data_IF_250354784786
#
_entry.id   IF_250354784786
#
_cell.length_a   1.000
_cell.length_b   1.000
_cell.length_c   1.000
_cell.angle_alpha   90.00
_cell.angle_beta   90.00
_cell.angle_gamma   90.00
#
_symmetry.space_group_name_H-M   'P 1'
#
loop_
_entity.id
_entity.type
_entity.pdbx_description
1 polymer ?
#
# COMPACT_ATOMS: atom_id res chain seq x y z
N UNK A 1 14.19 -1.44 25.18
CA UNK A 1 12.91 -0.95 25.33
C UNK A 1 12.86 -1.16 23.54
N UNK A 2 11.52 -1.31 24.00
CA UNK A 2 11.05 -2.66 22.41
C UNK A 2 10.43 -1.05 21.15
N UNK A 3 11.09 -1.88 20.01
CA UNK A 3 10.72 -0.94 18.45
C UNK A 3 9.16 -1.40 18.20
N UNK A 4 8.34 -2.09 19.64
CA UNK A 4 7.02 -2.33 19.22
C UNK A 4 6.06 -1.25 18.83
N UNK A 5 6.28 -0.02 20.03
CA UNK A 5 5.14 1.29 19.56
C UNK A 5 5.57 1.62 18.16
N UNK A 6 7.07 1.70 17.40
CA UNK A 6 7.16 2.22 16.55
C UNK A 6 6.79 1.80 14.93
N UNK A 7 6.41 0.32 15.33
CA UNK A 7 5.97 -0.55 13.90
C UNK A 7 4.29 0.14 14.29
N UNK A 8 3.73 -0.28 15.35
CA UNK A 8 2.31 -0.28 15.67
C UNK A 8 1.84 1.33 15.22
N UNK A 9 2.47 2.43 15.62
CA UNK A 9 2.34 3.72 14.62
C UNK A 9 2.04 3.50 13.76
N UNK A 10 3.43 3.12 12.63
CA UNK A 10 3.46 3.28 10.93
C UNK A 10 2.22 2.10 10.69
N UNK A 11 2.35 1.46 10.90
CA UNK A 11 0.63 0.32 10.92
C UNK A 11 -0.40 1.44 10.65
N UNK A 12 -0.65 2.36 12.08
CA UNK A 12 -1.73 2.94 11.63
C UNK A 12 -1.74 3.92 11.15
N UNK A 13 -0.64 4.91 10.74
CA UNK A 13 -0.81 5.66 9.74
C UNK A 13 -1.25 5.15 8.76
N UNK A 14 -0.54 3.60 7.89
CA UNK A 14 -0.92 3.07 6.56
C UNK A 14 -2.42 2.60 6.82
N UNK A 15 -2.84 1.99 7.60
CA UNK A 15 -4.60 2.14 7.74
C UNK A 15 -5.33 3.19 7.57
N UNK A 16 -5.04 4.59 7.96
CA UNK A 16 -5.89 5.78 7.89
C UNK A 16 -5.46 6.44 6.07
N UNK A 17 -4.28 5.88 5.57
CA UNK A 17 -3.97 6.53 4.55
C UNK A 17 -4.95 5.85 3.69
N UNK A 18 -5.08 4.13 3.70
CA UNK A 18 -6.00 3.68 2.82
C UNK A 18 -7.52 3.44 2.87
N UNK A 19 -7.89 3.67 4.02
CA UNK A 19 -8.94 4.19 4.24
C UNK A 19 -9.36 5.37 3.76
N UNK A 20 -8.23 6.65 3.19
CA UNK A 20 -8.69 7.57 2.41
C UNK A 20 -8.75 7.34 1.61
N UNK A 21 -7.98 6.43 0.61
CA UNK A 21 -7.73 6.23 -0.82
C UNK A 21 -8.61 5.64 -1.26
N UNK A 22 -9.08 4.46 0.34
CA UNK A 22 -11.08 3.75 -0.11
C UNK A 22 -12.12 4.54 -0.34
N UNK A 23 -12.20 5.19 0.53
CA UNK A 23 -13.27 6.55 0.71
C UNK A 23 -13.45 7.09 -0.50
N UNK A 24 -12.17 7.75 -0.81
CA UNK A 24 -11.85 8.45 -1.63
C UNK A 24 -12.23 7.95 -3.34
N UNK A 25 -11.78 6.48 -3.60
CA UNK A 25 -12.00 6.09 -5.12
C UNK A 25 -13.55 5.63 -4.86
N UNK A 26 -14.20 5.61 -3.69
CA UNK A 26 -15.37 4.56 -3.87
C UNK A 26 -16.60 5.71 -3.85
N UNK A 27 -16.32 7.13 -3.70
CA UNK A 27 -16.95 8.29 -4.14
C UNK A 27 -16.77 9.32 -4.97
N UNK A 28 -15.81 9.37 -5.99
CA UNK A 28 -14.92 9.63 -6.99
C UNK A 28 -16.19 10.43 -7.83
N UNK A 29 -16.07 12.16 -7.65
CA UNK A 29 -16.93 11.95 -8.88
C UNK A 29 -16.27 13.70 -9.14
N UNK A 30 -16.59 14.28 -10.35
CA UNK A 30 -16.48 15.60 -11.04
C UNK A 30 -16.46 17.13 -9.35
N UNK A 31 -17.61 16.96 -9.21
CA UNK A 31 -18.03 17.79 -7.75
C UNK A 31 -17.06 17.52 -6.45
N UNK A 32 -16.39 16.70 -6.23
CA UNK A 32 -16.23 16.29 -5.02
C UNK A 32 -14.33 16.84 -4.92
N UNK A 33 -14.28 17.00 -3.57
CA UNK A 33 -12.25 17.07 -3.16
C UNK A 33 -12.38 16.42 -1.61
N UNK A 34 -11.59 15.88 -1.84
CA UNK A 34 -11.13 15.25 -0.65
C UNK A 34 -9.82 15.47 -0.26
N UNK A 35 -10.12 15.74 1.34
CA UNK A 35 -8.71 16.26 2.27
C UNK A 35 -8.52 15.71 3.07
N UNK A 36 -7.19 15.08 3.40
CA UNK A 36 -6.37 14.98 4.33
C UNK A 36 -6.05 16.01 4.64
N UNK A 37 -6.10 16.00 6.38
CA UNK A 37 -5.52 16.80 7.04
C UNK A 37 -4.45 16.21 7.74
N UNK A 38 -4.63 15.14 7.90
CA UNK A 38 -3.53 14.77 9.33
C UNK A 38 -3.98 15.04 10.57
N UNK A 39 -2.61 14.92 11.46
CA UNK A 39 -3.24 14.77 13.11
C UNK A 39 -2.61 16.50 13.72
N UNK A 40 -3.75 17.40 12.98
CA UNK A 40 -3.26 18.37 13.41
C UNK A 40 -4.89 19.04 14.25
N UNK A 41 -6.08 18.72 14.73
CA UNK A 41 -6.82 18.83 15.12
C UNK A 41 -7.25 18.17 16.36
N UNK A 42 -6.23 16.84 16.51
CA UNK A 42 -6.87 16.29 17.78
C UNK A 42 -5.86 16.56 19.20
N UNK A 43 -5.79 17.61 20.21
CA UNK A 43 -5.24 17.35 21.24
C UNK A 43 -4.78 16.27 21.78
N UNK A 44 -3.43 15.95 21.28
CA UNK A 44 -3.03 14.50 22.18
C UNK A 44 -1.96 14.70 22.56
N UNK A 45 -2.44 14.50 24.28
CA UNK A 45 -1.27 14.36 24.92
C UNK A 45 0.16 13.83 24.48
N UNK A 46 1.40 14.20 24.54
CA UNK A 46 2.51 13.65 23.80
C UNK A 46 2.99 12.04 24.45
N UNK A 47 2.68 12.17 25.61
CA UNK A 47 2.39 10.76 26.32
C UNK A 47 1.26 9.61 26.55
N UNK A 48 0.57 9.70 25.32
CA UNK A 48 -1.05 9.07 24.96
C UNK A 48 -0.53 7.93 23.74
N UNK A 49 -0.17 7.29 23.63
CA UNK A 49 0.75 6.19 22.76
C UNK A 49 -0.53 5.20 21.94
N UNK A 50 -1.90 5.70 22.23
CA UNK A 50 -2.93 5.19 21.74
C UNK A 50 -3.78 5.44 20.77
N UNK A 51 -3.11 6.84 20.35
CA UNK A 51 -4.17 8.01 19.17
C UNK A 51 -3.72 8.08 18.07
N UNK A 52 -3.76 7.19 17.50
CA UNK A 52 -3.79 6.95 16.05
C UNK A 52 -5.02 7.46 14.93
N UNK A 53 -5.47 8.89 15.41
CA UNK A 53 -7.00 9.36 14.84
C UNK A 53 -6.41 10.19 14.10
N UNK A 54 -7.03 10.42 13.03
CA UNK A 54 -7.12 10.93 11.34
C UNK A 54 -8.28 11.66 10.94
N UNK A 55 -8.13 12.83 10.77
CA UNK A 55 -9.13 13.84 10.08
C UNK A 55 -9.55 13.47 8.50
N UNK A 56 -10.26 13.65 7.90
CA UNK A 56 -10.42 13.72 6.33
C UNK A 56 -11.98 14.21 5.56
N UNK A 57 -11.84 15.47 5.29
CA UNK A 57 -12.98 15.73 4.54
C UNK A 57 -13.43 15.56 3.19
N UNK A 58 -14.91 15.35 2.78
CA UNK A 58 -15.04 16.01 1.38
C UNK A 58 -15.94 17.25 1.26
N UNK A 59 -15.62 17.98 0.99
CA UNK A 59 -16.08 19.36 0.40
C UNK A 59 -17.76 19.65 0.78
N UNK A 60 -18.36 18.11 0.10
CA UNK A 60 -19.59 18.09 -0.02
C UNK A 60 -20.01 17.34 0.93
N UNK A 61 -20.17 17.62 2.14
CA UNK A 61 -20.85 17.68 3.64
C UNK A 61 -20.37 15.63 4.38
N UNK A 62 -19.49 15.41 4.70
CA UNK A 62 -19.09 14.54 5.17
C UNK A 62 -17.87 14.85 6.05
N UNK A 63 -17.27 15.08 7.54
CA UNK A 63 -16.08 14.38 8.46
C UNK A 63 -16.03 13.22 8.60
N UNK A 64 -15.26 13.21 8.52
CA UNK A 64 -14.81 11.83 8.57
C UNK A 64 -13.63 11.17 9.21
N UNK A 65 -13.39 10.67 10.35
CA UNK A 65 -12.54 10.03 11.21
C UNK A 65 -12.35 8.54 11.12
N UNK A 66 -10.89 8.33 11.63
CA UNK A 66 -10.21 6.68 11.11
C UNK A 66 -9.30 6.43 12.51
N UNK A 67 -9.93 5.57 13.15
CA UNK A 67 -9.02 4.81 13.51
C UNK A 67 -8.74 3.65 13.60
N UNK A 68 -6.98 2.91 13.63
CA UNK A 68 -6.50 1.98 13.81
C UNK A 68 -6.85 1.43 15.46
N UNK A 69 -6.80 0.22 15.40
CA UNK A 69 -6.80 -0.83 17.00
C UNK A 69 -8.49 -0.72 17.33
N UNK A 70 -8.09 -0.60 18.84
CA UNK A 70 -9.52 -0.65 19.62
C UNK A 70 -9.90 0.76 19.71
N UNK A 71 -11.18 1.41 19.52
CA UNK A 71 -11.70 2.04 20.15
C UNK A 71 -12.60 2.25 21.54
N UNK A 72 -11.38 2.81 22.66
CA UNK A 72 -11.90 2.65 23.28
C UNK A 72 -12.78 4.18 24.42
N UNK A 73 -13.00 4.07 24.73
CA UNK A 73 -14.72 4.76 25.58
C UNK A 73 -13.66 6.05 25.73
N UNK A 74 -12.42 6.52 25.99
CA UNK A 74 -11.44 7.55 26.09
C UNK A 74 -11.30 8.08 24.63
N UNK A 75 -11.14 7.68 23.55
CA UNK A 75 -11.03 7.37 21.95
C UNK A 75 -11.92 7.99 21.33
N UNK A 76 -13.30 7.27 21.84
CA UNK A 76 -14.34 7.51 21.44
C UNK A 76 -15.51 8.57 21.74
N UNK A 77 -15.02 9.56 23.22
CA UNK A 77 -15.06 10.36 23.84
C UNK A 77 -14.14 11.60 22.86
N UNK A 78 -13.19 11.89 22.50
CA UNK A 78 -12.25 12.47 21.99
C UNK A 78 -12.92 12.69 20.32
N UNK A 79 -13.07 11.46 19.65
CA UNK A 79 -14.37 11.71 18.25
C UNK A 79 -14.97 12.23 17.93
N UNK A 80 -16.23 12.43 19.34
CA UNK A 80 -17.15 13.12 19.38
C UNK A 80 -17.41 14.54 20.13
N UNK A 81 -16.12 14.64 21.04
CA UNK A 81 -16.06 16.16 20.99
C UNK A 81 -15.09 17.04 19.87
N UNK A 82 -14.54 16.20 18.94
CA UNK A 82 -14.41 16.60 18.13
C UNK A 82 -15.44 17.21 16.96
N UNK A 83 -16.42 15.98 16.85
CA UNK A 83 -17.59 16.09 16.14
C UNK A 83 -18.24 17.56 16.45
N UNK A 84 -18.29 17.86 18.00
CA UNK A 84 -19.09 19.31 18.08
C UNK A 84 -18.52 20.74 18.01
N UNK A 85 -16.90 20.39 17.45
CA UNK A 85 -16.65 21.60 17.32
C UNK A 85 -16.33 21.54 15.53
N UNK A 86 -16.53 20.76 15.00
CA UNK A 86 -16.92 20.79 13.32
C UNK A 86 -18.01 21.10 13.26
N UNK A 87 -18.16 21.47 11.90
CA UNK A 87 -19.44 22.05 11.25
C UNK A 87 -20.92 21.54 11.47
N UNK A 88 -22.02 22.05 11.64
CA UNK A 88 -23.25 21.45 12.35
C UNK A 88 -23.87 20.45 11.43
N UNK A 89 -23.37 21.19 10.01
CA UNK A 89 -24.25 20.19 8.36
C UNK A 89 -23.66 19.18 8.35
N UNK A 90 -22.28 19.18 8.61
CA UNK A 90 -21.79 17.65 7.74
C UNK A 90 -22.30 16.63 8.74
N UNK A 91 -22.24 15.61 7.77
CA UNK A 91 -23.06 14.20 7.98
C UNK A 91 -21.37 13.73 9.04
N UNK A 92 -21.46 12.99 9.86
CA UNK A 92 -20.09 12.57 10.71
C UNK A 92 -19.86 11.50 10.71
N UNK A 93 -18.55 10.74 10.54
CA UNK A 93 -18.26 9.06 9.99
C UNK A 93 -17.43 8.78 10.81
N UNK A 94 -17.53 7.81 11.23
CA UNK A 94 -15.94 7.08 12.15
C UNK A 94 -15.79 5.61 11.30
N UNK A 95 -14.76 6.06 10.66
CA UNK A 95 -14.03 4.26 9.90
C UNK A 95 -13.37 3.89 11.23
N UNK A 96 -13.63 2.73 11.79
CA UNK A 96 -12.72 1.94 12.96
C UNK A 96 -12.17 0.39 12.62
N UNK A 97 -11.17 0.36 12.52
CA UNK A 97 -10.09 -1.08 12.61
C UNK A 97 -11.04 -2.12 12.72
N UNK A 98 -11.17 -2.07 14.27
CA UNK A 98 -11.95 -2.77 15.17
C UNK A 98 -13.30 -2.47 15.95
N UNK A 99 -14.31 -3.43 16.47
CA UNK A 99 -15.68 -3.12 16.76
C UNK A 99 -15.67 -2.71 18.21
N UNK A 100 -16.53 -1.85 18.53
CA UNK A 100 -16.35 -1.49 20.32
C UNK A 100 -16.82 -2.86 20.48
N UNK A 101 -16.31 -2.88 21.82
CA UNK A 101 -16.04 -3.79 23.38
C UNK A 101 -17.24 -3.16 24.40
N UNK A 102 -18.02 -2.21 23.87
CA UNK A 102 -19.18 -1.16 24.83
C UNK A 102 -20.30 -1.16 23.91
N UNK A 103 -20.82 -0.32 24.36
CA UNK A 103 -22.33 0.08 23.68
C UNK A 103 -22.36 0.87 23.52
N UNK A 104 -22.17 1.85 22.40
CA UNK A 104 -21.80 3.40 22.19
C UNK A 104 -22.42 4.22 22.73
N UNK A 105 -24.00 4.18 22.68
CA UNK A 105 -25.04 4.81 22.75
C UNK A 105 -25.72 4.68 24.31
N UNK A 106 -25.04 3.79 25.04
CA UNK A 106 -25.51 3.81 26.72
C UNK A 106 -25.35 5.07 27.33
N UNK A 107 -26.35 4.87 28.06
CA UNK A 107 -26.06 6.17 29.13
C UNK A 107 -24.52 5.71 29.97
N UNK A 108 -24.11 5.20 30.21
CA UNK A 108 -22.62 4.40 30.86
C UNK A 108 -21.57 5.72 29.32
N UNK A 109 -21.79 5.19 28.26
CA UNK A 109 -21.04 6.44 27.40
C UNK A 109 -20.99 7.69 27.67
N UNK A 110 -22.45 7.91 27.01
CA UNK A 110 -22.70 9.03 26.92
C UNK A 110 -22.34 10.41 28.15
N UNK A 111 -22.75 9.50 29.60
CA UNK A 111 -22.24 9.80 30.46
C UNK A 111 -21.19 10.54 30.90
N UNK A 112 -19.70 9.39 30.54
CA UNK A 112 -18.37 9.13 30.31
C UNK A 112 -18.15 10.55 29.43
N UNK A 113 -18.46 10.66 28.00
CA UNK A 113 -18.72 11.54 27.47
C UNK A 113 -18.67 12.92 27.53
N UNK A 114 -20.16 13.26 28.48
CA UNK A 114 -20.14 14.56 29.05
C UNK A 114 -19.17 14.65 30.24
N UNK A 115 -18.50 14.11 30.79
CA UNK A 115 -17.49 13.86 31.68
C UNK A 115 -16.36 14.56 31.10
N UNK A 116 -15.65 13.75 30.10
CA UNK A 116 -15.12 14.03 29.28
C UNK A 116 -14.37 15.90 28.96
N UNK A 117 -15.59 16.34 28.44
CA UNK A 117 -16.09 17.58 27.91
C UNK A 117 -16.24 18.68 28.96
N UNK A 118 -16.78 18.26 30.29
CA UNK A 118 -17.03 18.73 31.43
C UNK A 118 -15.12 19.33 31.69
N UNK A 119 -14.54 18.27 32.16
CA UNK A 119 -13.27 18.27 32.49
C UNK A 119 -12.66 19.53 31.06
N UNK A 120 -12.55 19.25 29.83
CA UNK A 120 -11.72 20.28 28.99
C UNK A 120 -12.15 22.22 29.36
N UNK A 121 -12.94 22.62 30.46
CA UNK A 121 -12.88 23.44 30.82
C UNK A 121 -11.73 24.07 31.76
N UNK A 122 -10.78 22.69 32.44
CA UNK A 122 -9.75 23.59 32.98
C UNK A 122 -8.25 23.54 31.89
N UNK A 123 -8.65 22.32 29.91
CA UNK A 123 -7.36 22.40 29.59
C UNK A 123 -7.56 23.64 28.97
N UNK A 124 -6.32 23.99 28.04
CA UNK A 124 -5.97 24.61 26.97
C UNK A 124 -6.82 25.09 26.22
N UNK A 125 -7.15 26.69 25.55
CA UNK A 125 -7.89 26.85 24.58
C UNK A 125 -7.83 26.60 23.56
N UNK A 126 -7.09 25.40 22.71
CA UNK A 126 -6.44 24.80 21.69
C UNK A 126 -6.88 23.55 22.42
N UNK A 127 -7.33 22.88 23.25
CA UNK A 127 -8.05 21.47 23.07
C UNK A 127 -9.30 20.74 22.75
N UNK A 128 -9.62 20.35 22.09
CA UNK A 128 -11.08 19.92 21.57
C UNK A 128 -11.82 19.72 22.84
N UNK A 129 -11.54 19.23 23.87
CA UNK A 129 -12.62 18.94 24.94
C UNK A 129 -12.69 20.44 25.31
N UNK A 130 -11.67 21.51 25.86
CA UNK A 130 -12.15 22.63 25.89
C UNK A 130 -12.91 23.37 24.82
N UNK A 131 -12.46 23.23 23.36
CA UNK A 131 -13.65 23.60 22.31
C UNK A 131 -14.99 23.31 22.78
N UNK A 132 -15.25 21.89 22.85
CA UNK A 132 -16.22 21.44 22.97
C UNK A 132 -16.92 21.74 24.23
N UNK A 133 -16.50 21.63 24.89
CA UNK A 133 -17.27 22.44 26.10
C UNK A 133 -17.60 24.35 25.90
N UNK A 134 -16.63 24.95 25.22
CA UNK A 134 -17.12 25.95 24.91
C UNK A 134 -18.18 25.82 24.04
N UNK A 135 -18.22 25.49 22.88
CA UNK A 135 -19.49 25.22 22.21
C UNK A 135 -20.61 25.13 22.65
N UNK A 136 -20.70 23.91 23.55
CA UNK A 136 -22.04 22.94 24.43
C UNK A 136 -22.97 24.55 25.09
N UNK A 137 -21.46 25.18 25.86
CA UNK A 137 -21.51 26.46 26.99
C UNK A 137 -22.20 27.67 25.98
N UNK A 138 -21.91 27.79 24.76
CA UNK A 138 -22.14 29.21 24.08
C UNK A 138 -23.55 28.92 23.72
N UNK A 139 -23.90 27.84 22.82
CA UNK A 139 -25.27 27.19 22.10
C UNK A 139 -26.51 27.00 23.33
N UNK A 140 -25.85 26.47 24.62
CA UNK A 140 -26.99 25.96 25.54
C UNK A 140 -27.26 26.76 26.76
N UNK A 141 -25.65 27.75 27.47
CA UNK A 141 -25.26 28.01 28.39
C UNK A 141 -25.13 26.69 29.40
N UNK A 142 -24.23 26.64 30.83
CA UNK A 142 -24.10 25.64 31.41
C UNK A 142 -25.48 24.80 31.42
N UNK A 143 -25.99 23.79 30.94
CA UNK A 143 -26.99 23.21 30.98
C UNK A 143 -27.08 21.51 30.78
N UNK A 144 -26.21 20.23 31.53
CA UNK A 144 -26.21 19.37 31.48
C UNK A 144 -27.02 18.63 31.02
N UNK A 145 -28.18 18.47 30.97
CA UNK A 145 -29.81 17.59 30.54
C UNK A 145 -29.45 18.13 29.04
N UNK A 146 -29.02 19.17 28.58
CA UNK A 146 -28.85 20.10 26.90
C UNK A 146 -28.26 19.30 26.25
N UNK A 147 -26.21 19.20 26.91
CA UNK A 147 -25.70 18.89 26.58
C UNK A 147 -25.39 17.50 26.09
N UNK A 148 -26.13 16.22 27.25
CA UNK A 148 -26.35 15.32 27.19
C UNK A 148 -26.85 14.44 25.73
N UNK A 149 -28.34 16.08 25.76
CA UNK A 149 -29.30 15.51 24.60
C UNK A 149 -28.73 15.72 23.34
N UNK A 150 -27.95 16.72 23.02
CA UNK A 150 -26.56 17.00 21.92
C UNK A 150 -25.66 16.14 21.91
N UNK A 151 -24.93 15.38 22.92
CA UNK A 151 -24.42 14.20 22.83
C UNK A 151 -24.59 13.22 22.15
N UNK A 152 -25.90 12.71 22.52
CA UNK A 152 -26.77 11.39 21.97
C UNK A 152 -27.38 12.19 20.70
N UNK A 153 -28.12 13.01 20.38
CA UNK A 153 -28.23 13.14 18.79
C UNK A 153 -26.92 12.99 17.90
N UNK A 154 -25.63 14.01 18.52
CA UNK A 154 -24.28 13.50 17.43
C UNK A 154 -24.29 12.16 17.76
N UNK A 155 -24.24 10.81 18.27
CA UNK A 155 -23.50 9.63 18.64
C UNK A 155 -24.81 9.08 17.63
N UNK A 156 -26.33 9.10 17.67
CA UNK A 156 -27.25 8.26 17.18
C UNK A 156 -26.96 8.67 15.20
N UNK A 157 -26.39 9.80 15.06
CA UNK A 157 -26.73 10.29 14.07
C UNK A 157 -25.60 10.05 13.45
N UNK A 158 -24.71 9.37 14.12
CA UNK A 158 -22.68 9.18 13.24
C UNK A 158 -23.13 7.62 12.51
N UNK A 159 -22.54 7.64 11.21
CA UNK A 159 -22.37 6.27 10.86
C UNK A 159 -21.54 5.88 10.98
N UNK A 160 -21.18 4.84 11.65
CA UNK A 160 -19.94 4.06 11.83
C UNK A 160 -19.64 2.38 11.27
N UNK A 161 -18.54 2.90 10.45
CA UNK A 161 -17.85 1.67 9.61
C UNK A 161 -16.79 0.98 10.33
N UNK A 162 -17.26 -0.45 10.43
CA UNK A 162 -15.92 -1.33 10.74
C UNK A 162 -15.71 -2.11 9.70
N UNK A 163 -13.88 -1.88 9.61
CA UNK A 163 -13.76 -2.21 8.41
C UNK A 163 -11.85 -3.04 9.09
N UNK A 164 -11.72 -3.76 8.92
CA UNK A 164 -10.35 -4.65 8.50
C UNK A 164 -8.95 -4.32 8.13
N UNK A 165 -7.98 -3.71 8.08
CA UNK A 165 -7.24 -3.51 7.06
C UNK A 165 -7.31 -4.49 5.55
N UNK A 166 -7.25 -5.70 5.68
CA UNK A 166 -7.48 -6.73 5.03
C UNK A 166 -8.66 -6.42 3.54
N UNK A 167 -9.97 -5.98 4.27
CA UNK A 167 -11.34 -5.49 3.61
C UNK A 167 -10.89 -4.31 3.40
N UNK A 168 -10.62 -3.26 3.32
CA UNK A 168 -10.02 -2.31 2.69
C UNK A 168 -9.16 -2.32 1.20
N UNK A 169 -8.16 -3.05 1.62
CA UNK A 169 -7.02 -3.16 0.65
C UNK A 169 -8.09 -3.62 -0.36
N UNK A 170 -8.79 -5.17 -0.06
CA UNK A 170 -9.53 -5.77 -1.05
C UNK A 170 -10.40 -4.60 -1.89
N UNK A 171 -11.66 -3.71 -0.75
CA UNK A 171 -12.26 -2.86 -1.86
C UNK A 171 -11.58 -2.05 -2.40
N UNK A 172 -10.44 -1.50 -2.18
CA UNK A 172 -9.58 -0.55 -3.34
C UNK A 172 -9.56 -1.47 -4.64
N UNK A 173 -8.96 -2.57 -4.16
CA UNK A 173 -8.77 -3.24 -5.13
C UNK A 173 -9.83 -3.49 -6.15
N UNK A 174 -10.50 -4.20 -5.68
CA UNK A 174 -11.80 -4.63 -6.42
C UNK A 174 -12.55 -3.30 -7.63
N UNK A 175 -12.95 -2.18 -6.87
CA UNK A 175 -13.35 -1.01 -7.57
C UNK A 175 -12.30 -0.47 -8.15
N UNK A 176 -11.35 -0.33 -7.90
CA UNK A 176 -10.25 0.41 -8.91
C UNK A 176 -9.84 -1.18 -9.97
N UNK A 177 -9.93 -2.17 -9.99
CA UNK A 177 -9.81 -2.90 -10.72
C UNK A 177 -11.38 -3.45 -11.92
N UNK A 178 -12.07 -2.60 -11.65
CA UNK A 178 -13.67 -2.75 -12.17
C UNK A 178 -13.46 -1.27 -12.91
N UNK A 179 -13.45 -0.22 -12.16
CA UNK A 179 -13.74 0.84 -12.92
C UNK A 179 -12.29 1.50 -13.82
N UNK A 180 -11.21 1.21 -13.45
CA UNK A 180 -10.09 1.60 -14.09
C UNK A 180 -9.63 0.73 -15.32
N UNK A 181 -9.37 -0.81 -14.87
CA UNK A 181 -8.69 -1.55 -15.74
C UNK A 181 -9.54 -2.56 -16.78
N UNK A 182 -10.69 -2.35 -17.23
CA UNK A 182 -11.36 -2.66 -18.26
C UNK A 182 -10.46 -2.96 -19.67
N UNK A 183 -9.63 -1.68 -19.95
CA UNK A 183 -8.68 -2.33 -21.14
C UNK A 183 -7.46 -3.36 -21.02
N UNK A 184 -7.45 -4.09 -19.93
CA UNK A 184 -6.35 -4.77 -19.63
C UNK A 184 -7.40 -6.15 -20.04
N UNK A 185 -7.02 -6.92 -21.28
CA UNK A 185 -7.74 -8.38 -21.99
C UNK A 185 -7.21 -9.36 -21.52
N UNK A 186 -5.27 -9.38 -21.56
CA UNK A 186 -4.23 -10.41 -21.84
C UNK A 186 -3.66 -10.57 -20.55
N UNK A 187 -2.77 -9.87 -19.97
CA UNK A 187 -2.20 -9.27 -18.96
C UNK A 187 -2.52 -9.24 -18.03
N UNK A 188 -3.44 -10.07 -17.39
CA UNK A 188 -4.26 -9.69 -16.31
C UNK A 188 -3.56 -9.47 -14.60
N UNK A 189 -1.86 -9.95 -14.66
CA UNK A 189 -1.69 -9.21 -13.35
C UNK A 189 -1.31 -7.77 -14.02
N UNK A 190 -1.15 -7.09 -14.71
CA UNK A 190 -1.55 -5.76 -14.49
C UNK A 190 -2.15 -4.98 -13.84
N UNK A 191 -3.49 -5.49 -13.66
CA UNK A 191 -4.31 -5.02 -12.86
C UNK A 191 -4.16 -5.34 -12.04
N UNK A 192 -3.12 -5.99 -10.96
CA UNK A 192 -2.57 -5.94 -9.48
C UNK A 192 -1.76 -4.51 -9.59
N UNK A 193 -0.55 -4.67 -11.01
CA UNK A 193 0.18 -3.93 -10.27
C UNK A 193 -0.13 -2.56 -10.23
N UNK A 194 -1.31 -2.03 -11.89
CA UNK A 194 -2.04 -0.70 -11.39
C UNK A 194 -2.45 -0.70 -10.13
N UNK A 195 -3.28 -1.11 -9.42
CA UNK A 195 -3.74 -1.20 -8.31
C UNK A 195 -2.66 -0.75 -6.85
N UNK A 196 -1.26 -1.62 -7.00
CA UNK A 196 -0.39 -0.77 -6.27
C UNK A 196 0.44 -0.06 -6.49
N UNK A 197 0.47 0.32 -7.93
CA UNK A 197 1.02 1.81 -8.38
C UNK A 197 0.13 2.68 -8.18
N UNK A 198 -1.33 2.59 -7.96
CA UNK A 198 -1.97 3.81 -7.87
C UNK A 198 -2.48 4.29 -6.21
N UNK A 199 -2.33 2.65 -5.26
CA UNK A 199 -2.36 3.33 -3.84
C UNK A 199 -0.86 3.96 -3.47
N UNK A 200 -0.01 3.65 -3.78
CA UNK A 200 1.28 4.57 -3.84
C UNK A 200 1.65 5.99 -3.92
N UNK A 201 0.57 6.04 -5.17
CA UNK A 201 1.52 7.18 -5.90
C UNK A 201 0.35 8.60 -4.55
N UNK A 202 -0.60 8.02 -4.47
CA UNK A 202 -2.01 8.20 -3.76
C UNK A 202 -0.96 8.65 -2.23
N UNK A 203 -0.27 7.48 -1.73
CA UNK A 203 0.54 7.51 -0.21
C UNK A 203 1.43 8.49 -0.23
N UNK A 204 2.18 8.84 -1.87
CA UNK A 204 3.59 9.66 -2.19
C UNK A 204 2.99 11.03 -1.99
N UNK A 205 1.87 11.66 -2.94
CA UNK A 205 1.40 12.25 -2.59
C UNK A 205 0.98 12.80 -1.32
N UNK A 206 0.02 12.41 -0.68
CA UNK A 206 -0.37 12.75 0.87
C UNK A 206 0.86 12.54 1.54
N UNK A 207 1.97 12.18 1.62
CA UNK A 207 3.16 12.31 2.58
C UNK A 207 4.21 13.27 1.73
N UNK A 208 3.81 13.23 0.53
CA UNK A 208 4.95 14.91 0.33
C UNK A 208 3.83 16.31 0.71
N UNK A 209 2.38 16.28 0.88
CA UNK A 209 1.76 17.05 1.70
C UNK A 209 1.99 17.22 2.94
N UNK A 210 2.12 16.51 3.77
CA UNK A 210 2.04 16.35 4.91
C UNK A 210 3.75 16.47 5.75
N UNK A 211 4.98 16.36 4.69
CA UNK A 211 6.26 16.93 5.09
C UNK A 211 6.26 18.51 5.19
N UNK A 212 5.03 18.52 4.54
CA UNK A 212 5.45 20.14 4.26
C UNK A 212 3.78 20.92 5.08
N UNK A 213 3.74 20.03 6.02
CA UNK A 213 2.77 20.33 7.11
C UNK A 213 1.42 21.31 6.02
N UNK A 214 1.07 20.69 5.41
CA UNK A 214 -0.04 20.85 4.40
C UNK A 214 -1.17 19.82 4.06
N UNK A 215 -2.52 20.38 4.55
CA UNK A 215 -3.18 19.18 3.66
C UNK A 215 -3.22 18.65 2.36
N UNK A 216 -3.12 17.32 2.11
CA UNK A 216 -3.32 16.81 0.88
C UNK A 216 -4.68 16.76 0.21
N UNK A 217 -4.33 17.34 -0.78
CA UNK A 217 -6.25 18.05 -1.34
C UNK A 217 -6.18 16.65 -2.98
N UNK A 218 -7.38 16.22 -2.96
CA UNK A 218 -6.98 15.38 -3.98
C UNK A 218 -8.68 16.01 -4.69
N UNK A 219 -8.78 16.33 -6.12
CA UNK A 219 -9.70 16.47 -6.76
C UNK A 219 -9.70 15.13 -7.53
N UNK A 220 -11.16 15.50 -8.36
CA UNK A 220 -11.70 14.44 -9.63
C UNK A 220 -10.49 14.44 -10.96
N UNK A 221 -9.96 15.50 -10.96
CA UNK A 221 -8.79 15.80 -12.13
C UNK A 221 -7.36 15.24 -11.63
N UNK A 222 -7.26 15.22 -10.48
CA UNK A 222 -6.03 14.45 -9.23
C UNK A 222 -6.02 12.92 -9.63
N UNK A 223 -6.92 12.35 -9.13
CA UNK A 223 -7.39 10.89 -9.05
C UNK A 223 -7.34 10.77 -10.67
N UNK A 224 -7.97 11.12 -11.96
CA UNK A 224 -7.78 10.91 -13.05
C UNK A 224 -6.30 10.69 -13.77
N UNK A 225 -5.40 11.63 -13.59
CA UNK A 225 -4.48 12.15 -13.67
C UNK A 225 -3.15 11.17 -13.35
N UNK A 226 -3.00 10.54 -11.47
CA UNK A 226 -2.68 9.07 -11.42
C UNK A 226 -3.01 8.21 -11.95
N UNK A 227 -4.66 7.58 -12.45
CA UNK A 227 -4.66 6.50 -12.91
C UNK A 227 -4.01 6.73 -14.28
N UNK A 228 -4.16 7.74 -15.09
CA UNK A 228 -3.70 8.06 -16.76
C UNK A 228 -2.02 7.42 -16.41
N UNK A 229 -1.65 8.13 -15.83
CA UNK A 229 0.08 7.84 -15.73
C UNK A 229 -0.27 6.56 -15.44
N UNK A 230 -0.55 5.77 -14.53
CA UNK A 230 -0.34 4.57 -14.17
C UNK A 230 -0.90 3.47 -15.14
N UNK A 231 -1.67 3.80 -16.32
CA UNK A 231 -2.29 3.02 -17.37
C UNK A 231 -1.82 3.19 -18.68
N UNK A 232 -0.56 4.68 -18.82
CA UNK A 232 0.28 4.63 -19.75
C UNK A 232 1.97 3.76 -19.34
N UNK A 233 1.81 3.54 -18.29
CA UNK A 233 3.26 2.73 -17.58
C UNK A 233 3.06 1.27 -17.47
N UNK A 234 1.63 0.71 -17.56
CA UNK A 234 1.18 -0.43 -17.21
C UNK A 234 0.39 -0.57 -17.99
N UNK A 235 0.29 -1.79 -19.20
CA UNK A 235 -0.72 -2.01 -20.05
C UNK A 235 -0.15 -3.48 -20.52
N UNK A 236 -1.08 -3.83 -21.16
CA UNK A 236 -1.16 -5.31 -22.57
C UNK A 236 0.30 -4.92 -22.88
N UNK A 237 0.35 -4.11 -23.37
CA UNK A 237 1.71 -3.87 -24.28
C UNK A 237 2.73 -3.32 -23.81
N UNK A 238 2.80 -2.89 -22.46
CA UNK A 238 3.98 -1.77 -22.13
C UNK A 238 3.80 -2.44 -20.11
N UNK A 239 5.24 -2.56 -20.10
CA UNK A 239 5.91 -2.72 -18.65
C UNK A 239 6.66 -1.52 -18.15
N UNK A 240 6.54 -0.61 -17.72
CA UNK A 240 7.57 0.45 -17.04
C UNK A 240 6.98 0.75 -15.92
N UNK A 241 8.04 -0.19 -14.98
CA UNK A 241 7.77 0.21 -13.66
C UNK A 241 9.05 0.25 -12.65
N UNK A 242 8.83 0.97 -11.52
CA UNK A 242 9.85 1.48 -10.62
C UNK A 242 10.14 0.30 -9.89
N UNK A 243 11.58 0.19 -10.03
CA UNK A 243 12.25 -1.24 -9.70
C UNK A 243 12.44 -1.24 -7.81
N UNK A 244 12.85 -0.22 -8.01
CA UNK A 244 13.40 0.18 -6.22
C UNK A 244 11.97 0.07 -5.43
N UNK A 245 11.03 0.51 -6.17
CA UNK A 245 9.83 0.71 -5.70
C UNK A 245 9.02 -0.19 -5.72
N UNK A 246 8.79 -1.18 -6.12
CA UNK A 246 8.36 -2.88 -6.17
C UNK A 246 9.14 -3.78 -5.63
N UNK A 247 10.06 -3.43 -5.32
CA UNK A 247 11.58 -4.64 -4.83
C UNK A 247 10.52 -5.39 -3.61
N UNK A 248 10.30 -4.81 -3.16
CA UNK A 248 9.22 -4.99 -1.42
C UNK A 248 7.95 -6.02 -1.36
N UNK A 249 7.88 -5.32 -2.42
CA UNK A 249 6.31 -6.62 -2.79
C UNK A 249 6.81 -8.12 -3.52
N UNK A 250 7.85 -8.08 -4.47
CA UNK A 250 8.46 -8.75 -5.14
C UNK A 250 9.19 -10.03 -4.72
N UNK A 251 10.05 -9.18 -3.53
CA UNK A 251 10.21 -10.23 -2.27
C UNK A 251 9.30 -10.83 -1.10
N UNK A 252 8.18 -10.34 -1.18
CA UNK A 252 7.22 -10.93 -0.58
C UNK A 252 6.58 -12.37 -1.08
N UNK A 253 6.51 -12.26 -2.68
CA UNK A 253 6.56 -13.50 -3.53
C UNK A 253 7.75 -14.03 -4.06
N UNK A 254 8.53 -13.73 -3.86
CA UNK A 254 10.05 -14.64 -3.41
C UNK A 254 10.17 -15.42 -2.75
N UNK A 255 9.85 -14.96 -1.33
CA UNK A 255 10.14 -15.73 0.12
C UNK A 255 8.77 -16.75 0.13
N UNK A 256 7.34 -16.29 -0.56
CA UNK A 256 6.57 -17.70 -0.92
C UNK A 256 6.91 -18.26 -1.61
N UNK A 257 7.75 -17.76 -3.06
CA UNK A 257 8.43 -18.78 -3.79
C UNK A 257 9.46 -20.00 -3.01
N UNK A 258 9.91 -19.30 -2.18
CA UNK A 258 11.56 -19.49 -1.55
C UNK A 258 10.69 -21.21 -0.49
N UNK A 259 9.41 -20.87 -0.12
CA UNK A 259 8.89 -21.83 1.25
C UNK A 259 8.18 -23.17 0.23
N UNK A 260 8.51 -23.05 -0.97
CA UNK A 260 7.85 -24.00 -2.19
C UNK A 260 9.22 -24.83 -2.71
N UNK A 261 10.30 -25.28 -1.67
CA UNK A 261 11.65 -26.23 -2.22
C UNK A 261 11.11 -26.94 -3.41
N UNK A 262 10.58 -27.31 -3.98
CA UNK A 262 10.33 -28.39 -5.45
C UNK A 262 10.53 -27.64 -6.61
N UNK A 263 10.73 -26.50 -6.10
CA UNK A 263 10.94 -25.31 -7.99
C UNK A 263 12.79 -25.47 -8.65
N UNK A 264 12.74 -26.00 -9.74
CA UNK A 264 14.18 -26.37 -10.21
C UNK A 264 14.92 -24.67 -9.91
N UNK A 265 14.46 -24.04 -10.27
CA UNK A 265 14.96 -22.82 -10.07
C UNK A 265 15.57 -22.57 -8.77
N UNK A 266 15.15 -22.80 -7.81
CA UNK A 266 15.77 -23.18 -5.93
C UNK A 266 16.68 -23.74 -6.28
N UNK A 267 16.48 -25.00 -6.50
CA UNK A 267 17.58 -25.95 -6.41
C UNK A 267 18.98 -25.32 -7.38
N UNK A 268 18.50 -24.82 -8.43
CA UNK A 268 19.55 -24.59 -8.90
C UNK A 268 20.54 -23.60 -8.77
N UNK A 269 19.49 -22.31 -7.85
CA UNK A 269 19.93 -21.50 -7.31
C UNK A 269 20.83 -21.86 -5.56
N UNK A 270 20.58 -22.76 -5.12
CA UNK A 270 21.09 -23.47 -3.77
C UNK A 270 22.24 -24.11 -4.15
N UNK A 271 22.38 -24.55 -5.50
CA UNK A 271 24.08 -24.88 -6.04
C UNK A 271 24.99 -24.01 -6.03
N UNK A 272 24.37 -22.56 -6.66
CA UNK A 272 25.52 -21.61 -6.19
C UNK A 272 25.36 -21.13 -5.02
N UNK A 273 24.83 -20.67 -4.10
CA UNK A 273 24.99 -20.10 -2.93
C UNK A 273 23.55 -20.81 -2.45
N UNK A 274 23.82 -21.47 -1.28
CA UNK A 274 22.35 -21.77 -0.43
C UNK A 274 21.79 -20.54 0.99
N UNK A 275 22.48 -19.48 0.21
CA UNK A 275 22.30 -18.89 1.40
C UNK A 275 20.59 -17.69 1.23
N UNK A 276 19.40 -18.17 2.21
CA UNK A 276 18.79 -17.63 1.95
C UNK A 276 18.36 -15.87 1.33
N UNK A 277 18.98 -14.99 1.56
CA UNK A 277 19.17 -13.88 1.32
C UNK A 277 19.65 -13.74 0.24
N UNK A 278 20.52 -14.46 -0.74
CA UNK A 278 20.86 -14.81 -1.82
C UNK A 278 19.72 -15.37 -3.03
N UNK A 279 19.26 -16.39 -2.76
CA UNK A 279 18.20 -17.13 -3.13
C UNK A 279 17.18 -15.89 -3.44
N UNK A 280 16.39 -15.53 -2.61
CA UNK A 280 15.56 -14.48 -2.47
C UNK A 280 15.99 -13.42 -3.08
N UNK A 281 16.89 -12.50 -3.32
CA UNK A 281 17.63 -11.75 -4.18
C UNK A 281 17.36 -12.24 -5.78
N UNK A 282 18.11 -13.10 -5.85
CA UNK A 282 17.86 -13.58 -7.50
C UNK A 282 16.36 -13.77 -7.82
N UNK A 283 15.83 -14.76 -7.21
CA UNK A 283 13.92 -14.89 -7.09
C UNK A 283 13.40 -13.33 -7.40
N UNK A 284 13.93 -12.52 -6.87
CA UNK A 284 13.05 -11.32 -7.18
C UNK A 284 13.38 -10.36 -8.31
N UNK A 285 14.69 -10.94 -8.63
CA UNK A 285 15.03 -10.79 -9.91
C UNK A 285 14.63 -11.51 -11.22
N UNK A 286 13.86 -12.29 -10.97
CA UNK A 286 13.48 -13.55 -11.61
C UNK A 286 11.71 -13.42 -11.58
N UNK A 287 11.40 -13.09 -10.98
CA UNK A 287 9.82 -12.25 -11.16
C UNK A 287 9.94 -11.29 -11.75
N UNK A 288 10.39 -10.14 -11.66
CA UNK A 288 10.21 -8.96 -12.42
C UNK A 288 10.45 -9.45 -13.96
N UNK A 289 11.38 -10.18 -14.44
CA UNK A 289 11.33 -10.68 -15.40
C UNK A 289 10.18 -11.26 -16.35
N UNK A 290 9.71 -12.46 -15.10
CA UNK A 290 8.47 -12.93 -15.64
C UNK A 290 7.45 -11.82 -15.53
N UNK A 291 6.79 -11.13 -15.15
CA UNK A 291 6.20 -9.96 -15.08
C UNK A 291 6.47 -9.31 -16.93
N UNK A 292 7.48 -8.67 -17.06
CA UNK A 292 8.19 -7.85 -18.24
C UNK A 292 7.99 -9.55 -19.52
N UNK A 293 8.29 -10.53 -18.99
CA UNK A 293 8.19 -11.13 -20.11
C UNK A 293 6.55 -11.61 -20.44
N UNK A 294 5.81 -11.65 -19.72
CA UNK A 294 4.35 -11.88 -19.67
C UNK A 294 3.88 -10.77 -20.82
N UNK A 295 4.01 -9.43 -20.33
CA UNK A 295 3.77 -8.64 -21.16
C UNK A 295 3.96 -8.40 -22.84
N UNK A 296 5.70 -9.51 -23.43
CA UNK A 296 5.58 -8.86 -24.51
C UNK A 296 5.75 -10.51 -25.10
N UNK A 297 5.58 -11.53 -23.98
CA UNK A 297 5.76 -13.29 -24.80
C UNK A 297 4.37 -13.20 -25.74
N UNK A 298 3.33 -12.47 -25.54
CA UNK A 298 2.15 -12.78 -26.45
C UNK A 298 1.92 -11.15 -27.30
N UNK A 299 3.14 -10.51 -27.66
CA UNK A 299 2.56 -9.26 -28.05
C UNK A 299 3.57 -9.63 -29.62
N UNK A 300 3.44 -8.80 -30.65
CA UNK A 300 4.50 -8.64 -31.66
C UNK A 300 5.54 -8.28 -31.03
N UNK A 301 5.96 -8.51 -29.84
CA UNK A 301 7.53 -8.49 -29.36
C UNK A 301 7.93 -10.24 -29.04
N UNK A 302 6.90 -11.09 -29.22
CA UNK A 302 7.41 -12.48 -28.92
C UNK A 302 8.68 -12.59 -29.48
N UNK A 303 9.11 -12.33 -30.74
CA UNK A 303 10.40 -12.71 -31.48
C UNK A 303 11.52 -12.05 -30.86
N UNK A 304 11.33 -10.98 -30.14
CA UNK A 304 12.36 -9.98 -29.47
C UNK A 304 13.01 -10.84 -28.30
N UNK A 305 11.62 -11.56 -27.35
CA UNK A 305 11.68 -12.56 -26.29
C UNK A 305 12.70 -13.86 -26.61
N UNK A 306 12.16 -14.15 -27.37
CA UNK A 306 12.68 -15.26 -27.98
C UNK A 306 13.99 -15.20 -28.34
N UNK A 307 14.55 -14.30 -29.06
CA UNK A 307 15.82 -13.82 -29.55
C UNK A 307 16.52 -13.35 -28.07
N UNK A 308 15.93 -12.92 -27.02
CA UNK A 308 16.66 -12.20 -25.66
C UNK A 308 16.75 -13.77 -24.97
N UNK A 309 16.01 -14.51 -25.23
CA UNK A 309 16.25 -15.65 -24.39
C UNK A 309 17.18 -16.90 -24.76
N UNK A 310 17.34 -16.56 -25.87
CA UNK A 310 18.23 -17.25 -26.92
C UNK A 310 19.78 -16.82 -26.72
N UNK A 311 19.98 -15.23 -26.64
CA UNK A 311 21.27 -14.94 -26.57
C UNK A 311 21.41 -15.34 -25.13
N UNK A 312 20.66 -15.10 -23.91
CA UNK A 312 20.94 -15.68 -22.95
C UNK A 312 21.44 -17.03 -22.95
N UNK A 313 21.05 -17.96 -23.25
CA UNK A 313 21.27 -19.41 -23.67
C UNK A 313 22.87 -20.04 -24.49
N UNK A 314 22.90 -18.71 -25.14
CA UNK A 314 24.81 -18.46 -25.88
C UNK A 314 25.85 -18.41 -24.87
N UNK A 315 25.10 -16.94 -24.39
CA UNK A 315 25.88 -16.30 -23.34
C UNK A 315 26.58 -17.58 -21.89
N UNK A 316 25.75 -17.94 -21.91
CA UNK A 316 25.66 -19.16 -20.69
C UNK A 316 26.46 -20.47 -21.27
N UNK A 317 26.61 -20.76 -22.43
CA UNK A 317 27.34 -22.00 -23.34
C UNK A 317 28.54 -21.68 -23.28
N UNK A 318 28.95 -20.42 -23.68
CA UNK A 318 30.68 -19.79 -24.08
C UNK A 318 30.67 -19.36 -22.98
N UNK A 319 30.34 -19.36 -21.69
CA UNK A 319 30.72 -18.98 -20.32
C UNK A 319 31.55 -19.95 -19.87
N UNK A 320 30.23 -21.39 -20.10
CA UNK A 320 30.91 -23.00 -19.28
C UNK A 320 32.01 -23.44 -20.23
N UNK A 321 32.08 -23.28 -21.76
CA UNK A 321 33.44 -23.82 -22.44
C UNK A 321 34.78 -23.11 -21.61
N UNK A 322 34.25 -21.82 -21.52
CA UNK A 322 35.66 -21.13 -21.04
C UNK A 322 35.82 -20.71 -20.07
N UNK A 323 35.15 -21.38 -18.91
CA UNK A 323 35.19 -22.15 -16.97
C UNK A 323 35.97 -23.26 -17.32
N UNK A 324 35.39 -24.10 -18.33
CA UNK A 324 35.35 -25.26 -18.21
C UNK A 324 37.42 -25.64 -18.78
N UNK A 325 37.51 -24.71 -20.01
CA UNK A 325 38.98 -24.65 -20.86
C UNK A 325 40.46 -24.03 -19.47
N UNK A 326 39.47 -23.01 -18.62
CA UNK A 326 40.38 -22.32 -18.00
C UNK A 326 40.55 -23.36 -16.22
N UNK A 327 40.13 -24.30 -16.60
CA UNK A 327 39.73 -25.40 -15.51
C UNK A 327 39.29 -24.50 -14.18
N UNK A 328 38.41 -23.64 -14.37
CA UNK A 328 37.79 -22.89 -13.06
C UNK A 328 36.46 -23.05 -12.91
N UNK A 329 35.80 -24.06 -13.48
CA UNK A 329 34.46 -25.00 -13.26
C UNK A 329 33.85 -25.12 -12.06
N UNK A 330 32.98 -24.25 -11.68
CA UNK A 330 31.84 -24.25 -10.57
C UNK A 330 30.54 -23.47 -10.92
N UNK A 331 29.43 -24.05 -10.31
CA UNK A 331 28.09 -23.58 -10.50
C UNK A 331 28.36 -22.10 -10.05
N UNK A 332 29.25 -21.63 -9.02
CA UNK A 332 29.37 -20.26 -8.55
C UNK A 332 29.86 -19.57 -9.90
N UNK A 333 31.11 -19.85 -10.01
CA UNK A 333 31.84 -19.04 -11.41
C UNK A 333 30.98 -18.89 -12.76
N UNK A 334 30.17 -19.73 -12.84
CA UNK A 334 29.31 -20.08 -13.97
C UNK A 334 28.45 -18.83 -13.88
N UNK A 335 27.15 -19.31 -12.71
CA UNK A 335 26.75 -18.24 -12.38
C UNK A 335 26.84 -16.83 -12.52
N UNK A 336 27.91 -16.39 -11.71
CA UNK A 336 28.55 -14.83 -11.54
C UNK A 336 29.10 -14.37 -13.07
N UNK A 337 30.16 -14.77 -13.47
CA UNK A 337 30.12 -14.97 -14.91
C UNK A 337 29.43 -14.77 -16.30
N UNK A 338 28.21 -15.86 -16.16
CA UNK A 338 26.79 -15.45 -16.89
C UNK A 338 26.19 -14.63 -16.98
N UNK A 339 25.63 -13.98 -15.64
CA UNK A 339 24.74 -13.36 -15.18
C UNK A 339 25.43 -11.58 -15.66
N UNK A 340 26.38 -11.46 -15.32
CA UNK A 340 27.41 -10.27 -15.81
C UNK A 340 27.57 -9.83 -17.55
N UNK A 341 27.19 -10.62 -18.19
CA UNK A 341 27.14 -10.54 -19.68
C UNK A 341 25.45 -9.91 -19.92
N UNK A 342 25.77 -8.55 -20.30
CA UNK A 342 24.58 -7.47 -20.75
C UNK A 342 23.80 -8.83 -22.00
N UNK A 343 22.59 -8.74 -21.84
CA UNK A 343 22.11 -9.07 -23.37
C UNK A 343 21.20 -7.68 -23.78
N UNK A 344 22.36 -7.61 -25.07
CA UNK A 344 22.13 -6.51 -26.18
C UNK A 344 21.26 -6.13 -27.07
N UNK A 345 20.64 -7.38 -27.10
CA UNK A 345 19.68 -7.29 -28.52
C UNK A 345 18.59 -7.00 -28.03
N UNK A 346 17.88 -6.76 -27.37
CA UNK A 346 16.35 -5.87 -26.90
C UNK A 346 16.50 -4.75 -26.46
N UNK A 347 15.93 -3.63 -27.61
CA UNK A 347 15.77 -2.49 -26.89
C UNK A 347 14.42 -2.28 -26.08
N UNK A 348 13.73 -3.73 -25.47
CA UNK A 348 13.03 -3.36 -24.67
C UNK A 348 13.15 -3.31 -23.43
N UNK A 349 14.21 -3.55 -22.96
CA UNK A 349 14.72 -3.58 -21.76
C UNK A 349 14.58 -2.75 -21.04
N UNK A 350 13.89 -2.21 -19.82
CA UNK A 350 13.67 -0.86 -19.07
C UNK A 350 14.94 -0.74 -18.62
N UNK A 351 16.32 0.38 -18.52
CA UNK A 351 17.60 0.06 -18.46
C UNK A 351 17.63 -0.71 -16.88
N UNK A 352 18.97 -1.46 -16.81
CA UNK A 352 19.15 -1.54 -15.58
C UNK A 352 19.19 -3.42 -15.36
N UNK A 353 20.65 -3.50 -14.33
CA UNK A 353 20.70 -5.46 -14.62
C UNK A 353 19.53 -6.02 -14.19
N UNK A 354 18.70 -5.82 -13.47
CA UNK A 354 17.00 -6.60 -12.81
C UNK A 354 17.08 -7.52 -14.28
N UNK A 355 16.53 -7.10 -15.24
CA UNK A 355 15.98 -7.99 -16.09
C UNK A 355 16.84 -9.04 -16.58
N UNK A 356 18.09 -8.43 -16.72
CA UNK A 356 18.84 -9.01 -17.37
C UNK A 356 19.30 -10.38 -16.88
N UNK A 357 19.54 -9.77 -15.60
CA UNK A 357 19.69 -11.36 -14.31
C UNK A 357 18.42 -12.19 -14.32
N UNK A 358 17.59 -11.22 -14.13
CA UNK A 358 15.91 -12.28 -13.80
C UNK A 358 16.01 -13.05 -15.04
N UNK A 359 16.54 -12.92 -16.42
CA UNK A 359 16.38 -13.76 -17.58
C UNK A 359 17.41 -14.81 -17.14
N UNK A 360 18.49 -14.85 -17.12
CA UNK A 360 19.56 -16.04 -16.88
C UNK A 360 18.57 -16.47 -15.57
N UNK A 361 18.08 -16.20 -14.70
CA UNK A 361 17.74 -17.29 -13.94
C UNK A 361 16.15 -18.03 -13.75
N UNK A 362 15.48 -17.48 -14.41
CA UNK A 362 13.71 -17.22 -15.36
C UNK A 362 14.75 -18.78 -16.22
N UNK A 363 15.46 -18.67 -16.86
CA UNK A 363 15.85 -19.88 -17.81
C UNK A 363 16.38 -20.93 -17.37
N UNK A 364 16.74 -20.82 -16.02
CA UNK A 364 16.53 -22.34 -15.02
C UNK A 364 14.89 -22.99 -14.46
N UNK A 365 13.93 -22.66 -14.88
CA UNK A 365 12.64 -23.29 -14.58
C UNK A 365 12.59 -24.47 -15.23
N UNK A 366 11.39 -25.25 -14.80
CA UNK A 366 11.28 -26.73 -15.28
C UNK A 366 10.51 -26.38 -16.75
N UNK A 367 9.73 -25.19 -16.97
CA UNK A 367 8.79 -25.35 -18.01
C UNK A 367 9.79 -24.88 -19.07
N UNK A 368 11.25 -24.75 -18.79
CA UNK A 368 11.54 -23.84 -20.74
C UNK A 368 12.25 -24.92 -20.96
N UNK A 369 11.99 -24.82 -22.52
CA UNK A 369 12.46 -25.62 -23.61
C UNK A 369 13.69 -26.07 -23.25
N UNK A 370 13.94 -27.63 -23.06
CA UNK A 370 15.24 -28.27 -22.82
C UNK A 370 16.42 -27.44 -23.57
N UNK A 371 16.24 -27.60 -25.28
CA UNK A 371 17.37 -26.73 -25.89
C UNK A 371 17.81 -25.82 -25.56
N UNK A 372 17.20 -25.11 -24.42
CA UNK A 372 17.76 -23.48 -24.99
C UNK A 372 17.95 -23.32 -23.26
N UNK A 373 17.64 -24.12 -22.16
CA UNK A 373 17.25 -24.09 -20.93
C UNK A 373 18.77 -24.02 -19.59
N UNK A 374 19.04 -23.83 -19.03
CA UNK A 374 20.38 -23.29 -18.24
C UNK A 374 20.41 -23.59 -17.33
N UNK A 375 21.35 -24.44 -16.47
CA UNK A 375 21.91 -25.28 -15.69
C UNK A 375 22.93 -24.85 -14.88
N UNK A 376 22.87 -24.53 -13.33
CA UNK A 376 24.17 -23.62 -12.64
C UNK A 376 24.74 -24.86 -12.30
N UNK A 377 24.01 -26.33 -11.72
CA UNK A 377 24.77 -27.02 -11.39
C UNK A 377 24.12 -28.46 -12.58
N UNK A 378 25.54 -28.84 -13.30
CA UNK A 378 25.22 -30.33 -14.66
C UNK A 378 24.16 -31.15 -13.55
N UNK A 379 23.19 -31.48 -14.23
CA UNK A 379 21.81 -32.59 -13.74
C UNK A 379 22.62 -33.81 -13.70
#
# INVERSE_FOLDING_TARGET
MSNDGGIKAQYGFYFQKLVFIWYMLSNVSRTNNFVYEGKEDIDIDENDEDTNLVSFKNENLEDIQVKSGKVTRLIWAKVVENWMVLEDQNRKTLVAENDFEYEINSDETINYILKNIKEGKQKKKTAISRQAYDNLNNKFGYNEDQWKKQIQNTVNNAKIIVKSLDEVEKEIENTYKADYCSDICTYEEAKNLRVDSFKKECINRIEKFMGKKRPAVFKYNDVTAITLMVNDNISDHKYQVNVEELTPNKRKTANQLLSKERLREITQLKAVNPDPNFIVRELVREVFYKDFREVYADTTKKTEIGNLEYEAFSNYEDTKDDLKFDGKYTSHNLFLRTTQKNLMTSQLFPGGPIYNHGCYVYMTGQNINKDIRISWKED
#
